data_IF_512432637965
#
_entry.id   IF_512432637965
#
_cell.length_a   1.000
_cell.length_b   1.000
_cell.length_c   1.000
_cell.angle_alpha   90.00
_cell.angle_beta   90.00
_cell.angle_gamma   90.00
#
_symmetry.space_group_name_H-M   'P 1'
#
loop_
_entity.id
_entity.type
_entity.pdbx_description
1 polymer ?
#
# COMPACT_ATOMS: atom_id res chain seq x y z
N UNK A 1 30.10 -4.55 -31.46
CA UNK A 1 28.94 -5.17 -30.79
C UNK A 1 28.57 -4.82 -28.73
N UNK A 2 27.15 -4.72 -29.30
CA UNK A 2 26.38 -3.94 -28.02
C UNK A 2 27.15 -3.59 -26.82
N UNK A 3 27.32 -2.52 -26.67
CA UNK A 3 27.50 -1.84 -25.14
C UNK A 3 26.33 -1.92 -24.49
N UNK A 4 26.47 -2.54 -23.34
CA UNK A 4 25.57 -2.74 -22.35
C UNK A 4 24.94 -1.22 -21.49
N UNK A 5 23.10 -0.77 -21.19
CA UNK A 5 22.73 0.29 -20.53
C UNK A 5 23.31 -0.01 -19.19
N UNK A 6 23.70 1.55 -18.15
CA UNK A 6 23.54 1.21 -16.96
C UNK A 6 22.60 2.01 -16.66
N UNK A 7 21.42 2.09 -16.29
CA UNK A 7 21.02 2.87 -15.41
C UNK A 7 19.77 1.93 -14.49
N UNK A 8 20.17 1.55 -13.48
CA UNK A 8 19.29 1.39 -12.36
C UNK A 8 19.88 1.88 -11.12
N UNK A 9 19.37 2.60 -10.03
CA UNK A 9 19.64 2.76 -8.78
C UNK A 9 18.42 3.03 -8.13
N UNK A 10 17.57 1.71 -7.58
CA UNK A 10 16.39 1.82 -6.47
C UNK A 10 17.42 0.91 -5.37
N UNK A 11 16.92 1.45 -4.43
CA UNK A 11 17.36 0.99 -3.15
C UNK A 11 16.31 -0.27 -2.83
N UNK A 12 16.61 -1.50 -3.29
CA UNK A 12 15.79 -2.40 -2.51
C UNK A 12 16.82 -3.16 -1.97
N UNK A 13 16.34 -3.66 -0.63
CA UNK A 13 16.95 -4.12 0.34
C UNK A 13 17.16 -5.79 -0.56
N UNK A 14 18.60 -5.92 -0.20
CA UNK A 14 19.30 -7.07 -1.27
C UNK A 14 19.90 -7.95 -0.42
N UNK A 15 18.97 -8.78 0.30
CA UNK A 15 19.63 -10.40 0.62
C UNK A 15 19.45 -11.29 -0.81
N UNK A 16 20.98 -11.54 -1.58
CA UNK A 16 21.01 -12.43 -2.34
C UNK A 16 22.26 -12.76 -2.12
N UNK A 17 22.25 -14.25 -1.60
CA UNK A 17 23.46 -14.94 -1.78
C UNK A 17 23.39 -16.08 -2.87
N UNK A 18 24.67 -15.63 -3.36
CA UNK A 18 25.60 -16.36 -4.65
C UNK A 18 25.01 -17.38 -5.35
N UNK A 19 25.08 -17.11 -6.67
CA UNK A 19 25.58 -17.80 -7.99
C UNK A 19 26.32 -17.07 -9.08
N UNK A 20 27.89 -16.89 -9.26
CA UNK A 20 28.49 -16.80 -10.49
C UNK A 20 28.00 -16.14 -11.31
N UNK A 21 28.92 -14.49 -11.17
CA UNK A 21 29.75 -14.79 -12.60
C UNK A 21 30.30 -13.07 -12.08
N UNK A 22 31.44 -13.16 -11.77
CA UNK A 22 31.71 -11.48 -11.18
C UNK A 22 32.12 -10.10 -12.47
N UNK A 23 31.21 -9.47 -12.86
CA UNK A 23 31.17 -8.36 -13.30
C UNK A 23 31.67 -7.27 -12.16
N UNK A 24 32.72 -6.80 -12.09
CA UNK A 24 32.68 -5.84 -11.08
C UNK A 24 31.61 -4.75 -11.40
N UNK A 25 30.24 -4.63 -11.11
CA UNK A 25 29.50 -3.74 -11.02
C UNK A 25 30.32 -2.47 -9.94
N UNK A 26 30.02 -1.20 -10.53
CA UNK A 26 30.29 -0.40 -9.36
C UNK A 26 29.64 -0.09 -8.42
N UNK A 27 30.12 -0.85 -7.41
CA UNK A 27 29.81 -0.93 -6.04
C UNK A 27 29.76 0.60 -5.26
N UNK A 28 28.60 1.32 -5.74
CA UNK A 28 28.44 2.61 -4.80
C UNK A 28 28.15 2.70 -3.15
N UNK A 29 29.45 2.79 -2.96
CA UNK A 29 29.28 2.83 -1.06
C UNK A 29 29.00 4.16 -1.01
N UNK A 30 27.70 4.69 -0.25
CA UNK A 30 27.48 5.86 0.13
C UNK A 30 28.20 5.90 1.29
N UNK A 31 29.51 6.45 1.65
CA UNK A 31 30.23 6.81 3.07
C UNK A 31 29.41 7.98 3.87
N UNK A 32 28.38 8.69 3.97
CA UNK A 32 27.56 9.21 4.38
C UNK A 32 27.61 9.18 6.08
N UNK A 33 28.18 9.71 6.71
CA UNK A 33 27.90 9.60 8.34
C UNK A 33 26.16 10.33 8.82
N UNK A 34 25.34 10.40 7.55
CA UNK A 34 23.98 10.54 8.13
C UNK A 34 22.76 9.98 8.50
N UNK A 35 22.57 9.33 8.85
CA UNK A 35 21.40 8.45 9.46
C UNK A 35 19.83 8.78 8.99
N UNK A 36 20.02 10.27 7.92
CA UNK A 36 18.93 10.25 7.03
C UNK A 36 19.46 9.97 5.34
N UNK A 37 18.20 9.18 4.93
CA UNK A 37 18.68 9.16 3.11
C UNK A 37 18.50 10.53 2.88
N UNK A 38 17.93 11.42 2.76
CA UNK A 38 17.92 12.79 1.89
C UNK A 38 18.95 13.86 2.63
N UNK A 39 19.72 13.51 3.59
CA UNK A 39 20.75 14.33 3.28
C UNK A 39 21.97 13.44 2.99
N UNK A 40 21.93 12.00 2.42
CA UNK A 40 22.83 11.18 2.11
C UNK A 40 22.83 11.40 0.24
N UNK A 41 21.37 11.74 -0.25
CA UNK A 41 21.45 12.36 -1.37
C UNK A 41 21.48 13.79 -2.01
N UNK A 42 21.44 14.64 -0.82
CA UNK A 42 21.99 16.32 -1.03
C UNK A 42 23.26 15.81 -1.19
N UNK A 43 24.01 15.43 -0.28
CA UNK A 43 25.81 15.46 -0.69
C UNK A 43 25.96 14.68 -1.60
N UNK A 44 25.23 13.90 -2.63
CA UNK A 44 25.75 13.43 -4.17
C UNK A 44 25.32 14.63 -5.15
N UNK A 45 24.28 15.43 -4.80
CA UNK A 45 23.76 16.84 -5.79
C UNK A 45 24.64 17.90 -5.30
N UNK A 46 25.32 18.00 -4.34
CA UNK A 46 25.41 19.48 -3.92
C UNK A 46 26.52 19.96 -4.65
N UNK A 47 26.82 19.69 -5.78
CA UNK A 47 28.08 20.33 -6.84
C UNK A 47 27.07 20.31 -8.51
N UNK A 48 25.81 19.91 -8.05
CA UNK A 48 25.12 20.52 -9.22
C UNK A 48 24.68 21.69 -9.36
N UNK A 49 24.70 22.53 -10.58
CA UNK A 49 23.89 23.68 -10.87
C UNK A 49 22.62 23.50 -10.86
N UNK A 50 21.88 23.82 -10.05
CA UNK A 50 20.29 23.13 -9.52
C UNK A 50 19.59 24.56 -10.25
N UNK A 51 20.17 25.11 -10.80
CA UNK A 51 19.45 26.29 -11.27
C UNK A 51 18.28 26.41 -11.75
N UNK A 52 18.19 24.93 -12.84
CA UNK A 52 17.13 25.38 -13.97
C UNK A 52 16.34 24.32 -13.41
N UNK A 53 16.38 23.70 -11.41
CA UNK A 53 15.39 23.16 -10.88
C UNK A 53 14.37 24.33 -10.12
N UNK A 54 13.23 24.86 -11.11
CA UNK A 54 13.01 26.31 -10.66
C UNK A 54 11.48 25.70 -10.13
N UNK A 55 11.24 24.62 -9.15
CA UNK A 55 9.86 24.63 -9.04
C UNK A 55 10.18 23.84 -7.62
N UNK A 56 11.76 23.88 -7.16
CA UNK A 56 12.50 23.64 -5.93
C UNK A 56 11.74 21.70 -5.77
N UNK A 57 11.07 21.36 -6.67
CA UNK A 57 10.93 19.48 -6.67
C UNK A 57 12.32 19.14 -7.94
N UNK A 58 13.11 18.73 -6.80
CA UNK A 58 13.66 17.42 -7.95
C UNK A 58 13.29 16.35 -7.86
N UNK A 59 12.30 15.20 -8.47
CA UNK A 59 12.01 14.01 -8.36
C UNK A 59 13.10 12.79 -7.96
N UNK A 60 13.74 13.04 -8.57
CA UNK A 60 15.31 11.91 -8.60
C UNK A 60 15.77 12.06 -7.05
N UNK A 61 15.95 13.38 -6.41
CA UNK A 61 16.19 13.49 -5.22
C UNK A 61 15.42 13.17 -4.44
N UNK A 62 13.82 12.32 -4.57
CA UNK A 62 13.06 12.54 -3.78
C UNK A 62 12.61 10.70 -3.54
N UNK A 63 11.74 9.89 -2.44
CA UNK A 63 11.64 8.33 -2.34
C UNK A 63 10.82 8.37 -3.71
N UNK A 64 10.88 7.67 -4.28
CA UNK A 64 10.14 6.94 -5.79
C UNK A 64 9.10 5.95 -5.30
N UNK A 65 7.98 6.71 -4.41
CA UNK A 65 6.58 5.94 -3.57
C UNK A 65 5.82 5.82 -4.95
N UNK A 66 5.75 6.68 -6.33
CA UNK A 66 4.48 5.98 -7.02
C UNK A 66 5.03 6.75 -8.52
N UNK A 67 4.56 5.75 -9.52
CA UNK A 67 4.73 5.97 -10.89
C UNK A 67 4.57 7.78 -11.12
N UNK A 68 4.78 8.57 -11.59
CA UNK A 68 4.22 9.85 -12.15
C UNK A 68 4.20 10.00 -13.68
N UNK A 69 5.07 9.23 -13.89
CA UNK A 69 5.44 9.13 -15.29
C UNK A 69 4.19 9.22 -16.39
N UNK A 70 2.95 8.19 -15.77
CA UNK A 70 2.35 7.80 -16.54
C UNK A 70 0.61 8.89 -16.39
N UNK A 71 0.84 9.87 -15.51
CA UNK A 71 -0.29 10.62 -14.84
C UNK A 71 0.43 12.46 -14.77
N UNK A 72 0.42 11.95 -17.19
CA UNK A 72 0.63 13.88 -17.13
C UNK A 72 -0.04 14.37 -17.29
N UNK A 73 -1.52 14.17 -17.18
CA UNK A 73 -2.79 14.60 -17.36
C UNK A 73 -2.92 14.73 -18.85
N UNK A 74 -2.94 13.94 -19.57
CA UNK A 74 -3.08 13.67 -20.83
C UNK A 74 -4.55 13.01 -20.98
N UNK A 75 -5.49 13.09 -21.75
CA UNK A 75 -6.49 11.99 -21.79
C UNK A 75 -6.36 10.73 -21.87
N UNK A 76 -5.35 10.57 -22.30
CA UNK A 76 -4.99 8.52 -21.95
C UNK A 76 -3.93 8.41 -20.90
N UNK A 77 -4.08 8.99 -20.13
CA UNK A 77 -2.86 8.88 -18.92
C UNK A 77 -3.43 7.85 -18.19
N UNK A 78 -3.24 6.81 -17.28
CA UNK A 78 -3.51 5.69 -16.55
C UNK A 78 -4.81 6.32 -15.08
N UNK A 79 -5.17 5.14 -14.94
CA UNK A 79 -6.16 5.20 -13.79
C UNK A 79 -5.38 4.82 -12.06
N UNK A 80 -5.26 6.21 -11.25
CA UNK A 80 -5.64 5.88 -9.80
C UNK A 80 -6.08 4.77 -9.09
N UNK A 81 -5.90 3.44 -8.70
CA UNK A 81 -6.41 2.87 -8.28
C UNK A 81 -7.14 2.90 -6.60
N UNK A 82 -6.08 3.82 -5.94
CA UNK A 82 -7.09 4.22 -5.03
C UNK A 82 -6.25 5.55 -4.41
N UNK A 83 -7.03 5.83 -3.28
CA UNK A 83 -6.17 6.87 -2.31
C UNK A 83 -4.71 6.70 -2.12
N UNK A 84 -4.39 5.21 -1.56
CA UNK A 84 -3.05 5.24 -1.12
C UNK A 84 -2.37 5.38 -2.50
N UNK A 85 -2.44 5.06 -3.82
CA UNK A 85 -1.74 5.24 -4.45
C UNK A 85 -1.68 6.46 -4.84
N UNK A 86 -2.70 7.41 -4.98
CA UNK A 86 -2.71 8.83 -5.09
C UNK A 86 -1.61 9.59 -4.24
N UNK A 87 -1.41 9.08 -2.69
CA UNK A 87 -0.74 9.61 -1.64
C UNK A 87 0.79 9.09 -1.81
N UNK A 88 0.62 7.90 -2.56
CA UNK A 88 2.51 7.37 -3.03
C UNK A 88 3.10 8.15 -4.14
N UNK A 89 1.96 8.59 -5.22
CA UNK A 89 2.48 9.71 -6.24
C UNK A 89 2.80 10.85 -5.62
N UNK A 90 1.97 11.40 -4.55
CA UNK A 90 2.38 12.72 -3.75
C UNK A 90 3.18 12.84 -2.91
N UNK A 91 3.34 11.31 -2.22
CA UNK A 91 5.02 11.63 -1.15
C UNK A 91 6.30 11.13 -2.32
N UNK A 92 5.74 10.91 -3.60
CA UNK A 92 6.85 11.20 -4.27
C UNK A 92 7.58 12.40 -4.48
N UNK A 93 6.84 12.90 -5.19
CA UNK A 93 6.95 14.22 -4.87
C UNK A 93 7.55 15.49 -3.61
N UNK A 94 6.54 15.42 -2.67
CA UNK A 94 6.84 16.01 -1.08
C UNK A 94 8.49 15.34 -0.98
N UNK A 95 8.74 14.68 -0.99
CA UNK A 95 9.89 13.87 -0.94
C UNK A 95 11.52 14.77 -1.61
N UNK A 96 11.12 14.96 -2.83
CA UNK A 96 11.44 15.70 -4.10
C UNK A 96 11.55 17.19 -3.79
N UNK A 97 10.98 17.57 -2.75
CA UNK A 97 11.24 19.31 -2.25
C UNK A 97 12.14 19.35 -1.70
N UNK A 98 13.19 20.03 -2.55
CA UNK A 98 14.87 20.77 -1.62
C UNK A 98 14.36 21.93 -0.51
N UNK A 99 13.02 22.53 -0.56
CA UNK A 99 13.10 23.97 0.81
C UNK A 99 12.62 23.56 1.58
N UNK A 100 12.18 24.72 2.10
CA UNK A 100 10.93 24.37 3.52
C UNK A 100 9.93 24.09 3.30
N UNK A 101 9.37 23.27 4.37
CA UNK A 101 7.76 22.75 4.12
C UNK A 101 7.10 22.95 4.11
N UNK A 102 7.32 24.58 4.61
CA UNK A 102 5.89 25.40 5.14
C UNK A 102 5.95 25.87 3.68
N UNK A 103 6.88 26.47 2.70
CA UNK A 103 6.40 27.23 1.14
C UNK A 103 6.34 26.18 0.18
N UNK A 104 6.30 24.76 0.26
CA UNK A 104 6.24 23.95 -0.66
C UNK A 104 4.33 23.91 -1.25
N UNK A 105 4.73 23.71 -2.51
CA UNK A 105 3.25 23.70 -3.18
C UNK A 105 2.57 22.15 -2.74
N UNK A 106 3.46 21.52 -2.68
CA UNK A 106 3.21 19.73 -1.65
C UNK A 106 3.35 19.55 -0.37
N UNK A 107 2.45 20.13 0.38
CA UNK A 107 3.00 20.57 1.87
C UNK A 107 2.46 19.28 2.49
N UNK A 108 2.75 18.51 3.48
CA UNK A 108 2.77 17.67 4.15
C UNK A 108 1.37 16.90 4.08
N UNK A 109 0.92 15.91 4.30
CA UNK A 109 -0.16 15.50 4.50
C UNK A 109 -0.98 16.14 5.64
N UNK A 110 -0.24 16.10 6.78
CA UNK A 110 -0.25 16.60 8.21
C UNK A 110 -1.26 17.77 8.28
N UNK A 111 -0.43 18.67 7.38
CA UNK A 111 -1.37 20.31 7.23
C UNK A 111 -2.37 20.09 6.78
N UNK A 112 -3.65 18.74 6.88
CA UNK A 112 -4.35 18.58 6.27
C UNK A 112 -5.48 17.46 6.15
N UNK A 113 -5.07 16.76 7.12
CA UNK A 113 -5.51 15.62 7.61
C UNK A 113 -6.79 15.92 8.70
N UNK A 114 -6.90 17.66 9.29
CA UNK A 114 -7.92 17.79 10.45
C UNK A 114 -8.75 18.29 9.09
N UNK A 115 -9.00 18.84 8.07
CA UNK A 115 -9.93 19.77 7.16
C UNK A 115 -10.70 18.31 6.37
N UNK A 116 -9.76 17.65 6.14
CA UNK A 116 -10.03 16.09 5.48
C UNK A 116 -11.05 15.15 6.26
N UNK A 117 -10.96 15.26 7.42
CA UNK A 117 -11.18 14.37 8.38
C UNK A 117 -12.55 15.32 8.73
N UNK A 118 -12.61 16.33 9.50
CA UNK A 118 -13.71 17.54 9.42
C UNK A 118 -14.78 17.43 7.92
N UNK A 119 -14.48 17.07 7.00
CA UNK A 119 -15.38 16.60 5.68
C UNK A 119 -16.13 15.44 5.85
N UNK A 120 -15.08 14.57 5.79
CA UNK A 120 -15.80 13.58 5.76
C UNK A 120 -16.78 12.98 7.20
N UNK A 121 -16.48 13.78 8.71
CA UNK A 121 -17.29 13.77 9.28
C UNK A 121 -18.45 14.59 9.16
N UNK A 122 -19.02 15.24 8.31
CA UNK A 122 -20.17 16.04 7.55
C UNK A 122 -20.26 15.56 6.98
N UNK A 123 -20.21 14.25 6.83
CA UNK A 123 -21.08 13.21 5.29
C UNK A 123 -20.35 13.43 3.64
N UNK A 124 -19.05 14.47 3.59
CA UNK A 124 -18.46 14.49 2.23
C UNK A 124 -17.05 13.95 2.24
N UNK A 125 -17.18 14.03 0.59
CA UNK A 125 -15.60 13.36 0.43
C UNK A 125 -15.03 13.89 -0.79
N UNK A 126 -14.12 14.18 0.10
CA UNK A 126 -13.05 15.12 -0.62
C UNK A 126 -12.74 14.92 -1.90
N UNK A 127 -12.63 15.34 -3.30
CA UNK A 127 -11.71 15.28 -4.36
C UNK A 127 -10.26 15.66 -3.96
N UNK A 128 -9.41 14.48 -3.92
CA UNK A 128 -7.77 15.41 -3.79
C UNK A 128 -7.36 14.94 -4.95
N UNK A 129 -6.86 16.57 -5.40
CA UNK A 129 -5.94 16.81 -6.86
C UNK A 129 -4.59 17.64 -6.61
N UNK A 130 -3.81 16.88 -7.43
CA UNK A 130 -2.66 17.32 -7.66
C UNK A 130 -2.35 17.63 -9.30
N UNK A 131 -1.87 18.96 -9.15
CA UNK A 131 -1.44 19.38 -10.79
C UNK A 131 0.11 19.93 -9.81
N UNK A 132 1.15 19.19 -10.21
CA UNK A 132 2.53 19.85 -9.55
C UNK A 132 3.82 19.73 -11.04
N UNK A 133 4.18 20.61 -11.68
CA UNK A 133 5.02 20.73 -12.28
C UNK A 133 6.16 20.41 -11.15
N UNK A 134 7.40 20.01 -11.77
CA UNK A 134 8.19 19.38 -11.05
C UNK A 134 9.40 19.25 -12.02
N UNK A 135 10.85 19.33 -12.19
CA UNK A 135 11.86 18.55 -12.12
C UNK A 135 12.62 17.35 -12.47
N UNK A 136 12.93 16.09 -12.92
CA UNK A 136 13.94 15.51 -13.34
C UNK A 136 14.62 14.94 -14.00
N UNK A 137 15.95 14.32 -13.41
CA UNK A 137 16.86 14.22 -15.29
C UNK A 137 16.63 13.91 -16.41
N UNK A 138 17.11 14.18 -16.91
CA UNK A 138 16.91 14.17 -18.58
C UNK A 138 16.69 12.44 -18.75
N UNK A 139 15.71 12.07 -19.09
CA UNK A 139 15.46 11.18 -19.47
C UNK A 139 16.24 10.35 -20.60
N UNK A 140 16.66 10.91 -21.88
CA UNK A 140 17.72 10.98 -22.65
C UNK A 140 18.99 10.11 -21.79
N UNK A 141 19.23 8.94 -21.08
CA UNK A 141 20.72 8.90 -20.22
C UNK A 141 22.23 9.37 -21.57
N UNK A 142 22.22 9.40 -22.52
CA UNK A 142 23.23 9.51 -23.60
C UNK A 142 23.32 10.93 -23.85
N UNK A 143 22.43 11.81 -23.30
CA UNK A 143 22.32 13.43 -23.59
C UNK A 143 23.06 13.41 -22.02
N UNK A 144 22.12 13.01 -21.14
CA UNK A 144 22.26 13.21 -19.71
C UNK A 144 24.22 13.14 -19.50
N UNK A 145 24.61 11.81 -20.14
CA UNK A 145 26.04 11.57 -19.91
C UNK A 145 27.27 12.47 -20.00
N UNK A 146 26.68 13.52 -21.18
CA UNK A 146 27.08 14.72 -21.62
C UNK A 146 27.06 15.59 -20.72
N UNK A 147 26.14 15.91 -19.81
CA UNK A 147 26.02 16.79 -19.36
C UNK A 147 26.46 17.09 -18.03
N UNK A 148 26.67 16.03 -17.22
CA UNK A 148 27.18 15.58 -15.98
C UNK A 148 28.36 14.52 -15.99
N UNK A 149 28.63 14.50 -15.02
CA UNK A 149 29.79 13.02 -14.34
C UNK A 149 29.76 13.00 -13.16
N UNK A 150 30.46 11.63 -12.47
CA UNK A 150 30.59 11.32 -11.44
C UNK A 150 32.03 11.72 -11.00
N UNK A 151 32.14 12.59 -9.92
CA UNK A 151 34.01 12.72 -8.96
C UNK A 151 33.55 12.47 -7.85
N UNK A 152 34.23 11.48 -7.32
CA UNK A 152 34.56 10.54 -5.74
C UNK A 152 33.10 10.96 -5.03
N UNK A 153 32.05 10.43 -5.69
CA UNK A 153 30.52 9.71 -4.80
C UNK A 153 29.65 10.88 -5.24
N UNK A 154 30.34 12.13 -5.71
CA UNK A 154 29.07 13.10 -6.31
C UNK A 154 29.23 13.72 -7.88
N UNK A 155 27.69 14.26 -7.88
CA UNK A 155 27.44 14.65 -9.41
C UNK A 155 27.77 15.77 -9.82
N UNK A 156 28.54 16.05 -10.81
CA UNK A 156 28.94 17.50 -11.18
C UNK A 156 28.61 17.92 -12.76
N UNK A 157 28.38 19.16 -12.98
CA UNK A 157 28.32 19.74 -14.41
C UNK A 157 29.59 19.85 -14.86
N UNK A 158 29.58 19.15 -16.21
CA UNK A 158 30.73 19.71 -16.92
C UNK A 158 31.13 21.53 -17.09
N UNK A 159 31.44 21.48 -17.44
CA UNK A 159 31.87 23.38 -18.04
C UNK A 159 31.24 23.68 -18.96
N UNK A 160 30.29 24.64 -18.81
CA UNK A 160 30.45 25.25 -19.99
C UNK A 160 29.15 24.93 -21.19
N UNK A 161 28.01 24.08 -20.26
CA UNK A 161 26.82 23.94 -20.71
C UNK A 161 26.30 24.77 -20.78
N UNK A 162 25.57 24.61 -22.12
CA UNK A 162 24.01 25.03 -21.92
C UNK A 162 22.65 25.06 -22.03
N UNK A 163 22.41 23.40 -21.80
CA UNK A 163 21.79 22.22 -22.08
C UNK A 163 21.60 22.23 -20.51
N UNK A 164 20.29 22.53 -19.91
CA UNK A 164 19.36 22.02 -18.40
C UNK A 164 20.19 19.95 -18.59
N UNK A 165 20.33 19.68 -17.64
CA UNK A 165 20.46 18.43 -17.46
C UNK A 165 19.10 17.79 -16.82
N UNK A 166 18.30 18.41 -17.18
CA UNK A 166 16.64 18.52 -16.10
C UNK A 166 15.68 18.61 -17.30
N UNK A 167 14.67 17.49 -17.16
CA UNK A 167 13.46 17.45 -18.19
C UNK A 167 12.46 18.50 -16.95
N UNK A 168 11.83 19.19 -17.69
CA UNK A 168 10.53 19.92 -16.79
C UNK A 168 9.10 18.83 -17.11
N UNK A 169 8.11 18.43 -15.87
CA UNK A 169 7.59 17.46 -16.26
C UNK A 169 6.51 17.51 -15.18
N UNK A 170 5.43 17.23 -15.59
CA UNK A 170 3.92 18.02 -14.54
C UNK A 170 3.52 16.21 -14.08
N UNK A 171 2.87 16.52 -12.68
CA UNK A 171 2.11 15.10 -12.38
C UNK A 171 0.80 15.78 -12.47
N UNK A 172 -0.13 15.46 -12.98
CA UNK A 172 -1.57 15.67 -12.79
C UNK A 172 -2.33 14.23 -12.96
N UNK A 173 -2.97 14.20 -11.25
CA UNK A 173 -3.34 12.81 -11.03
C UNK A 173 -4.60 13.15 -9.83
N UNK A 174 -5.54 12.60 -9.35
CA UNK A 174 -6.73 12.87 -8.22
C UNK A 174 -7.22 11.56 -7.93
N UNK A 175 -7.48 11.91 -6.75
CA UNK A 175 -8.75 10.43 -5.95
C UNK A 175 -9.88 11.10 -5.06
N UNK A 176 -10.70 10.09 -5.25
CA UNK A 176 -11.64 10.65 -4.13
C UNK A 176 -10.97 9.98 -2.89
N UNK A 177 -10.99 10.67 -1.25
CA UNK A 177 -10.45 10.40 -0.33
C UNK A 177 -11.01 8.92 -0.04
N UNK A 178 -11.93 9.17 0.59
CA UNK A 178 -12.62 7.61 0.58
C UNK A 178 -13.14 7.02 -1.16
N UNK A 179 -12.13 6.03 -1.18
CA UNK A 179 -11.99 5.35 -2.59
C UNK A 179 -12.63 3.98 -2.32
N UNK A 180 -13.51 3.52 -1.39
CA UNK A 180 -14.31 2.81 -1.42
C UNK A 180 -15.12 2.74 -0.48
N UNK A 181 -16.49 2.39 -0.48
CA UNK A 181 -17.70 2.98 0.01
C UNK A 181 -18.75 2.31 0.30
N UNK A 182 -19.37 1.42 1.62
CA UNK A 182 -20.17 0.68 1.81
C UNK A 182 -21.01 0.89 2.05
N UNK A 183 -22.28 -0.26 1.21
CA UNK A 183 -23.91 -0.05 1.03
C UNK A 183 -24.57 1.16 1.26
N UNK A 184 -23.62 2.14 0.00
CA UNK A 184 -24.50 3.36 -0.49
C UNK A 184 -23.81 3.49 -1.70
N UNK A 185 -24.90 3.78 -2.30
CA UNK A 185 -25.05 4.32 -3.68
C UNK A 185 -25.21 5.47 -4.09
N UNK A 186 -24.87 6.12 -2.79
CA UNK A 186 -25.01 7.62 -2.46
C UNK A 186 -23.65 8.09 -2.29
N UNK A 187 -23.16 9.21 -3.05
CA UNK A 187 -21.82 9.93 -2.01
C UNK A 187 -22.02 11.75 -2.64
N UNK A 188 -21.73 12.33 -1.44
CA UNK A 188 -21.70 13.80 -2.06
C UNK A 188 -20.01 14.10 -1.70
N UNK A 189 -19.68 14.21 -3.34
CA UNK A 189 -18.13 15.05 -3.45
C UNK A 189 -17.59 16.09 -3.24
N UNK A 190 -16.75 17.11 -2.55
CA UNK A 190 -16.52 18.14 -2.59
C UNK A 190 -15.22 18.51 -3.08
N UNK A 191 -15.39 20.00 -3.80
CA UNK A 191 -13.84 20.35 -4.48
C UNK A 191 -13.80 21.35 -4.22
N UNK A 192 -13.49 21.43 -2.08
CA UNK A 192 -12.51 22.80 -1.61
C UNK A 192 -11.12 22.85 -2.12
N UNK A 193 -11.22 23.85 -2.45
CA UNK A 193 -9.62 23.97 -2.96
C UNK A 193 -8.81 23.87 -2.02
N UNK A 194 -9.12 23.62 -0.67
CA UNK A 194 -7.76 22.62 0.16
C UNK A 194 -7.13 21.76 -0.09
N UNK A 195 -8.42 20.64 -1.19
CA UNK A 195 -7.50 19.74 -1.74
C UNK A 195 -7.27 19.80 -3.13
N UNK A 196 -6.88 21.15 -3.47
CA UNK A 196 -5.94 21.28 -4.44
C UNK A 196 -4.59 21.43 -4.74
N UNK A 197 -4.11 20.57 -4.89
CA UNK A 197 -2.42 21.15 -4.45
C UNK A 197 -1.88 21.25 -6.01
N UNK A 198 -1.11 22.09 -5.74
CA UNK A 198 -0.62 23.00 -6.81
C UNK A 198 0.31 23.80 -7.08
N UNK A 199 1.46 23.65 -8.04
CA UNK A 199 2.15 24.84 -8.29
C UNK A 199 2.16 25.59 -9.67
N UNK A 200 0.82 24.83 -10.49
CA UNK A 200 0.83 25.66 -11.85
C UNK A 200 0.30 26.99 -12.23
N UNK A 201 1.03 27.58 -12.77
CA UNK A 201 0.62 29.48 -12.87
C UNK A 201 -0.86 29.37 -13.28
N UNK A 202 -1.41 29.14 -13.76
CA UNK A 202 -2.81 29.45 -14.27
C UNK A 202 -4.44 28.87 -13.34
N UNK A 203 -5.27 30.10 -13.27
CA UNK A 203 -6.33 29.87 -12.06
C UNK A 203 -7.25 28.58 -12.91
N UNK A 204 -8.06 27.65 -12.41
CA UNK A 204 -9.23 27.01 -12.47
C UNK A 204 -9.97 27.88 -13.28
N UNK A 205 -10.50 27.50 -14.23
CA UNK A 205 -12.05 28.24 -14.68
C UNK A 205 -12.65 26.99 -14.75
N UNK A 206 -13.09 25.93 -14.67
CA UNK A 206 -14.09 24.63 -14.10
C UNK A 206 -13.08 23.37 -13.81
N UNK A 207 -13.79 22.97 -13.60
CA UNK A 207 -13.96 21.41 -12.86
C UNK A 207 -15.03 20.63 -13.07
N UNK A 208 -15.04 19.66 -13.85
CA UNK A 208 -15.89 18.87 -14.45
C UNK A 208 -15.57 17.56 -14.03
N UNK A 209 -16.57 16.68 -13.73
CA UNK A 209 -16.15 15.15 -13.13
C UNK A 209 -16.84 14.01 -13.89
N UNK A 210 -16.97 12.78 -14.78
CA UNK A 210 -18.05 12.55 -14.69
C UNK A 210 -17.53 11.17 -13.51
N UNK A 211 -18.59 11.36 -13.19
CA UNK A 211 -18.83 9.67 -11.55
C UNK A 211 -18.85 8.41 -12.43
N UNK A 212 -19.03 8.08 -13.67
CA UNK A 212 -19.26 7.00 -14.11
C UNK A 212 -20.59 6.44 -13.60
N UNK A 213 -21.99 7.33 -13.36
CA UNK A 213 -23.67 7.35 -13.03
C UNK A 213 -24.10 7.19 -14.27
N UNK A 214 -23.68 7.61 -15.23
CA UNK A 214 -24.35 7.61 -16.49
C UNK A 214 -24.77 8.97 -16.84
N UNK A 215 -24.55 9.77 -16.01
CA UNK A 215 -25.12 11.35 -16.14
C UNK A 215 -23.88 12.13 -17.00
N UNK A 216 -22.73 11.06 -17.46
CA UNK A 216 -21.22 11.95 -18.12
C UNK A 216 -20.67 13.62 -17.29
N UNK A 217 -20.09 14.11 -17.82
CA UNK A 217 -19.09 15.12 -17.38
C UNK A 217 -20.03 16.23 -16.93
N UNK A 218 -20.18 16.23 -15.01
CA UNK A 218 -20.95 17.38 -14.21
C UNK A 218 -19.71 18.38 -14.42
N UNK A 219 -20.89 19.58 -14.47
CA UNK A 219 -19.25 20.23 -13.86
C UNK A 219 -20.05 20.88 -12.47
N UNK A 220 -18.21 21.38 -11.71
CA UNK A 220 -18.24 21.33 -10.32
C UNK A 220 -18.30 22.58 -10.33
N UNK A 221 -18.64 23.62 -9.18
CA UNK A 221 -17.88 25.20 -9.02
C UNK A 221 -16.60 24.55 -7.96
N UNK A 222 -15.36 25.72 -8.29
CA UNK A 222 -14.78 25.60 -7.58
C UNK A 222 -15.14 25.97 -6.01
N UNK A 223 -14.73 24.50 -4.97
CA UNK A 223 -15.33 24.68 -3.72
C UNK A 223 -16.99 24.44 -3.39
N UNK A 224 -17.13 23.79 -4.50
CA UNK A 224 -18.46 23.06 -4.74
C UNK A 224 -19.23 21.89 -3.74
N UNK A 225 -19.90 21.41 -4.03
CA UNK A 225 -20.62 19.77 -3.37
C UNK A 225 -21.46 19.16 -5.07
N UNK A 226 -21.15 18.08 -5.05
CA UNK A 226 -21.96 17.71 -5.53
C UNK A 226 -22.36 16.38 -5.10
N UNK A 227 -23.63 15.59 -5.13
CA UNK A 227 -24.30 14.67 -4.44
C UNK A 227 -24.31 13.56 -5.73
N UNK A 228 -24.11 12.57 -5.86
CA UNK A 228 -24.17 11.58 -6.50
C UNK A 228 -24.85 10.21 -6.48
N UNK A 229 -25.55 9.66 -7.24
CA UNK A 229 -26.31 8.94 -6.98
C UNK A 229 -26.55 7.70 -7.99
N UNK A 230 -25.80 6.32 -7.53
CA UNK A 230 -25.51 4.87 -8.64
C UNK A 230 -26.52 4.50 -8.61
N UNK A 231 -26.52 3.35 -9.90
CA UNK A 231 -27.66 2.76 -10.09
C UNK A 231 -27.29 1.22 -9.52
N UNK A 232 -26.02 0.59 -9.49
CA UNK A 232 -25.59 -0.55 -9.16
C UNK A 232 -23.97 -0.28 -8.70
N UNK A 233 -23.75 -1.36 -7.41
CA UNK A 233 -22.81 -1.65 -7.17
C UNK A 233 -21.77 -1.84 -7.85
N UNK A 234 -20.47 -1.71 -7.58
CA UNK A 234 -19.03 -2.60 -8.09
C UNK A 234 -18.54 -1.30 -7.97
N UNK A 235 -16.96 -1.82 -9.01
CA UNK A 235 -16.05 -0.34 -9.57
C UNK A 235 -16.74 0.62 -10.57
N UNK A 236 -16.05 2.31 -10.18
CA UNK A 236 -16.61 2.61 -10.77
C UNK A 236 -15.31 3.90 -11.46
N UNK A 237 -15.20 4.12 -12.42
CA UNK A 237 -14.40 4.95 -13.51
C UNK A 237 -14.68 6.41 -13.17
N UNK A 238 -13.95 7.01 -12.06
CA UNK A 238 -14.33 8.80 -11.92
C UNK A 238 -13.51 9.31 -13.11
N UNK A 239 -13.90 10.49 -13.70
CA UNK A 239 -12.60 11.04 -14.88
C UNK A 239 -12.56 12.10 -14.65
N UNK A 240 -11.90 12.80 -14.10
CA UNK A 240 -11.84 14.24 -14.08
C UNK A 240 -11.00 15.23 -15.43
N UNK A 241 -11.78 16.47 -15.22
CA UNK A 241 -10.99 16.87 -16.71
C UNK A 241 -10.91 18.67 -15.87
N UNK A 242 -9.92 19.76 -15.94
CA UNK A 242 -9.90 20.49 -15.35
C UNK A 242 -9.60 21.30 -16.42
N UNK A 243 -10.44 22.67 -16.66
CA UNK A 243 -10.08 23.60 -17.66
C UNK A 243 -9.85 24.86 -17.07
N UNK A 244 -8.30 25.39 -17.42
CA UNK A 244 -7.76 26.50 -16.65
C UNK A 244 -8.05 27.88 -17.51
N UNK A 245 -7.90 28.98 -16.94
CA UNK A 245 -8.44 30.62 -17.86
C UNK A 245 -7.72 30.61 -19.05
N UNK A 246 -6.34 29.88 -19.11
CA UNK A 246 -5.90 30.14 -20.40
C UNK A 246 -5.94 29.30 -21.39
N UNK A 247 -6.88 28.10 -21.29
CA UNK A 247 -7.69 27.32 -21.77
C UNK A 247 -7.00 25.99 -21.93
N UNK A 248 -6.07 25.65 -21.17
CA UNK A 248 -5.61 24.51 -21.44
C UNK A 248 -6.23 23.64 -20.24
N UNK A 249 -6.69 22.00 -20.79
CA UNK A 249 -7.44 21.14 -20.16
C UNK A 249 -6.10 19.60 -20.01
N UNK A 250 -6.73 19.46 -18.52
CA UNK A 250 -6.50 18.18 -17.69
C UNK A 250 -7.35 17.49 -17.96
N UNK A 251 -6.47 16.00 -17.98
CA UNK A 251 -7.64 14.94 -17.76
C UNK A 251 -7.34 14.04 -16.33
N UNK A 252 -7.37 13.33 -15.65
CA UNK A 252 -7.64 12.20 -14.80
C UNK A 252 -8.22 11.35 -14.60
N UNK A 253 -7.40 10.15 -14.56
CA UNK A 253 -8.86 8.93 -13.71
C UNK A 253 -8.48 8.23 -12.56
N UNK A 254 -9.46 8.08 -12.00
CA UNK A 254 -9.44 7.51 -10.62
C UNK A 254 -10.51 6.50 -10.23
N UNK A 255 -10.34 5.36 -9.46
CA UNK A 255 -11.16 4.09 -9.10
C UNK A 255 -12.00 5.00 -7.73
N UNK A 256 -13.41 4.41 -7.71
CA UNK A 256 -14.38 4.15 -6.74
C UNK A 256 -15.06 3.05 -6.63
N UNK A 257 -14.66 2.08 -5.39
CA UNK A 257 -15.32 0.93 -5.35
C UNK A 257 -16.82 1.01 -4.41
N UNK A 258 -17.94 0.90 -4.72
CA UNK A 258 -19.01 0.87 -4.23
C UNK A 258 -19.76 -0.76 -3.67
N UNK A 259 -19.41 -1.13 -2.75
CA UNK A 259 -19.63 -2.54 -2.36
C UNK A 259 -20.68 -2.31 -1.19
N UNK A 260 -21.36 -3.71 -2.17
CA UNK A 260 -22.75 -4.11 -1.02
C UNK A 260 -22.15 -4.89 -0.41
N UNK A 261 -22.38 -4.76 1.31
CA UNK A 261 -21.94 -5.68 2.22
C UNK A 261 -23.72 -6.58 1.95
N UNK A 262 -23.64 -8.19 1.70
CA UNK A 262 -23.99 -9.04 1.33
C UNK A 262 -24.31 -9.61 3.13
N UNK A 263 -25.33 -9.47 3.83
CA UNK A 263 -25.91 -9.47 4.38
C UNK A 263 -26.85 -11.00 4.01
N UNK A 264 -25.86 -12.36 4.37
CA UNK A 264 -26.51 -13.36 4.05
C UNK A 264 -27.47 -13.75 5.63
N UNK A 265 -28.09 -12.94 5.90
CA UNK A 265 -29.10 -13.60 6.41
C UNK A 265 -29.96 -15.28 6.34
N UNK A 266 -28.89 -16.13 6.20
CA UNK A 266 -29.72 -17.45 6.19
C UNK A 266 -30.14 -17.88 7.33
N UNK A 267 -31.60 -18.08 7.04
CA UNK A 267 -33.02 -18.47 8.01
C UNK A 267 -31.99 -19.89 7.99
N UNK A 268 -31.75 -19.97 9.20
CA UNK A 268 -30.73 -21.55 10.10
C UNK A 268 -29.67 -21.63 9.90
N UNK A 269 -28.83 -20.39 9.86
CA UNK A 269 -27.46 -20.35 10.56
C UNK A 269 -27.61 -20.37 11.89
N UNK A 270 -27.19 -21.20 12.16
CA UNK A 270 -26.74 -21.20 14.19
C UNK A 270 -25.82 -19.69 14.20
N UNK A 271 -26.53 -18.75 14.54
CA UNK A 271 -25.89 -17.17 14.99
C UNK A 271 -24.52 -17.24 14.38
N UNK A 272 -23.50 -16.81 13.26
CA UNK A 272 -22.14 -15.93 13.13
C UNK A 272 -22.11 -15.16 14.88
N UNK A 273 -21.41 -15.40 16.05
CA UNK A 273 -20.96 -14.78 16.91
C UNK A 273 -20.10 -15.21 17.87
N UNK A 274 -19.95 -16.71 17.94
CA UNK A 274 -19.09 -17.52 19.09
C UNK A 274 -17.57 -17.98 18.56
N UNK A 275 -17.07 -17.09 18.53
CA UNK A 275 -15.30 -17.38 17.85
C UNK A 275 -14.69 -17.46 19.50
N UNK A 276 -14.62 -18.92 19.59
CA UNK A 276 -13.78 -19.88 20.72
C UNK A 276 -12.51 -18.51 21.35
N UNK A 277 -12.14 -18.78 22.22
CA UNK A 277 -11.07 -18.03 22.45
C UNK A 277 -10.66 -18.83 23.26
N UNK A 278 -9.56 -19.79 23.34
CA UNK A 278 -8.91 -20.53 24.27
C UNK A 278 -7.46 -19.87 24.89
N UNK A 279 -7.35 -19.71 26.43
CA UNK A 279 -5.82 -19.47 26.69
C UNK A 279 -5.11 -19.03 26.16
N UNK A 280 -4.01 -18.09 26.26
CA UNK A 280 -3.01 -17.71 25.10
C UNK A 280 -2.01 -18.92 25.90
N UNK A 281 -1.73 -19.41 24.51
CA UNK A 281 -0.50 -20.08 24.46
C UNK A 281 0.74 -19.45 24.74
N UNK A 282 1.78 -20.18 25.60
CA UNK A 282 2.82 -19.26 26.32
C UNK A 282 3.78 -19.51 24.85
N UNK A 283 4.98 -18.90 25.35
CA UNK A 283 6.36 -19.00 24.33
C UNK A 283 7.17 -20.33 25.50
N UNK A 284 7.75 -21.25 24.82
CA UNK A 284 8.48 -22.38 26.15
C UNK A 284 9.25 -21.80 27.11
N UNK A 285 9.76 -20.87 26.69
CA UNK A 285 10.74 -20.03 27.68
C UNK A 285 10.72 -18.95 28.35
N UNK A 286 10.18 -17.89 27.38
CA UNK A 286 9.98 -16.53 26.91
C UNK A 286 8.72 -15.70 27.39
N UNK A 287 8.54 -15.27 29.18
CA UNK A 287 6.99 -14.79 29.36
C UNK A 287 7.06 -13.29 27.92
N UNK A 288 5.52 -13.33 27.84
CA UNK A 288 4.74 -12.17 26.81
C UNK A 288 5.14 -12.11 25.45
N UNK A 289 5.89 -13.53 25.17
CA UNK A 289 6.06 -13.97 23.68
C UNK A 289 5.32 -15.00 23.30
N UNK A 290 3.71 -15.27 24.27
CA UNK A 290 2.57 -16.52 23.45
C UNK A 290 2.26 -15.95 22.14
N UNK A 291 0.89 -16.57 22.31
CA UNK A 291 0.25 -16.72 21.17
C UNK A 291 -1.30 -16.51 21.53
N UNK A 292 -2.21 -15.27 21.19
CA UNK A 292 -3.49 -15.56 21.95
C UNK A 292 -4.41 -16.45 20.24
N UNK A 293 -5.33 -17.11 20.53
CA UNK A 293 -5.85 -17.72 19.70
C UNK A 293 -7.35 -17.61 19.16
N UNK A 294 -7.81 -17.49 18.12
CA UNK A 294 -8.92 -17.18 17.62
C UNK A 294 -9.69 -18.16 17.08
N UNK A 295 -10.86 -19.49 17.54
CA UNK A 295 -11.48 -20.79 16.82
C UNK A 295 -12.78 -20.06 16.41
N UNK A 296 -12.92 -20.04 14.98
CA UNK A 296 -14.14 -20.08 14.23
C UNK A 296 -14.48 -21.03 13.50
N UNK A 297 -15.02 -21.95 13.93
CA UNK A 297 -15.72 -23.26 13.46
C UNK A 297 -15.96 -23.32 12.51
N UNK A 298 -15.93 -24.34 11.63
CA UNK A 298 -16.91 -24.37 10.24
C UNK A 298 -18.33 -24.84 10.41
N UNK A 299 -19.17 -24.69 9.32
CA UNK A 299 -20.20 -24.98 9.08
C UNK A 299 -20.71 -26.45 10.38
N UNK A 300 -21.96 -26.40 11.09
CA UNK A 300 -21.75 -27.89 11.75
C UNK A 300 -21.23 -28.37 12.66
N UNK A 301 -19.84 -27.93 12.88
CA UNK A 301 -19.00 -28.22 14.23
C UNK A 301 -19.01 -26.99 15.21
N UNK A 302 -18.77 -28.15 16.45
CA UNK A 302 -18.83 -27.35 17.83
C UNK A 302 -17.33 -27.33 18.62
N UNK A 303 -16.17 -28.13 17.52
CA UNK A 303 -15.23 -28.25 18.16
C UNK A 303 -14.22 -28.32 17.12
N UNK A 304 -12.82 -28.01 17.74
CA UNK A 304 -11.97 -28.10 16.28
C UNK A 304 -11.22 -29.75 15.64
N UNK A 305 -12.11 -29.80 14.47
CA UNK A 305 -12.13 -31.29 13.91
C UNK A 305 -10.83 -31.02 12.26
N UNK A 306 -10.96 -29.78 11.72
CA UNK A 306 -10.07 -29.81 10.36
C UNK A 306 -9.60 -28.04 10.32
N UNK A 307 -8.20 -28.34 10.91
CA UNK A 307 -7.74 -26.95 11.16
C UNK A 307 -7.07 -26.06 10.10
N UNK A 308 -7.67 -24.89 9.35
CA UNK A 308 -7.07 -24.02 8.82
C UNK A 308 -5.99 -22.75 9.88
N UNK A 309 -5.19 -22.86 9.97
CA UNK A 309 -4.27 -22.19 10.75
C UNK A 309 -3.59 -21.07 10.11
N UNK A 310 -3.96 -19.48 10.46
CA UNK A 310 -3.98 -18.66 9.57
C UNK A 310 -2.41 -17.58 10.84
N UNK A 311 -1.99 -17.62 10.21
CA UNK A 311 -0.97 -16.79 11.27
C UNK A 311 -0.04 -15.87 10.40
N UNK A 312 -0.46 -14.54 11.53
CA UNK A 312 -1.01 -13.10 11.17
C UNK A 312 0.87 -12.65 10.67
N UNK A 313 0.75 -11.34 9.95
CA UNK A 313 2.10 -10.65 9.79
C UNK A 313 2.66 -9.70 10.48
N UNK A 314 3.63 -8.77 10.16
CA UNK A 314 3.87 -7.76 10.92
C UNK A 314 2.75 -6.79 11.63
N UNK A 315 2.58 -7.07 13.00
CA UNK A 315 1.74 -6.01 13.52
C UNK A 315 1.83 -5.19 15.17
N UNK A 316 2.32 -4.34 14.21
CA UNK A 316 3.31 -3.24 15.43
C UNK A 316 2.29 -2.44 16.56
N UNK A 317 2.03 -3.14 16.83
CA UNK A 317 0.88 -2.68 18.72
C UNK A 317 1.36 -2.01 18.72
N UNK A 318 2.43 -2.10 19.40
CA UNK A 318 3.10 -0.48 20.11
C UNK A 318 3.12 0.58 19.14
N UNK A 319 2.67 0.94 18.03
CA UNK A 319 2.73 1.80 17.69
C UNK A 319 1.22 2.01 16.63
N UNK A 320 0.14 1.39 17.48
CA UNK A 320 -1.15 1.80 17.26
C UNK A 320 -1.78 1.11 16.02
N UNK A 321 -0.87 -0.14 15.71
CA UNK A 321 -1.58 -0.83 14.98
C UNK A 321 -2.52 -1.37 15.68
N UNK A 322 -3.70 -2.15 14.77
CA UNK A 322 -4.14 -3.33 16.22
C UNK A 322 -4.72 -4.34 14.96
N UNK A 323 -4.20 -5.03 14.40
CA UNK A 323 -4.57 -6.02 13.78
C UNK A 323 -5.41 -7.08 14.39
N UNK A 324 -6.43 -7.45 14.70
CA UNK A 324 -7.37 -8.32 15.29
C UNK A 324 -7.51 -9.74 14.53
N UNK A 325 -8.01 -10.43 15.38
CA UNK A 325 -9.18 -11.75 14.31
C UNK A 325 -10.08 -10.65 13.34
N UNK A 326 -10.60 -9.99 14.21
CA UNK A 326 -12.04 -9.21 13.30
C UNK A 326 -11.37 -8.02 12.54
N UNK A 327 -10.31 -7.48 12.70
CA UNK A 327 -9.77 -6.98 11.35
C UNK A 327 -9.43 -7.88 10.05
N UNK A 328 -8.75 -9.27 10.72
CA UNK A 328 -8.14 -10.66 9.63
C UNK A 328 -9.23 -10.45 8.60
N UNK A 329 -10.71 -11.13 9.68
CA UNK A 329 -11.93 -11.42 9.33
C UNK A 329 -12.20 -10.65 8.11
N UNK A 330 -12.58 -9.22 8.50
CA UNK A 330 -13.37 -8.24 7.64
C UNK A 330 -12.00 -8.12 6.23
N UNK A 331 -10.93 -8.13 6.52
CA UNK A 331 -9.83 -7.50 5.46
C UNK A 331 -10.10 -8.83 4.57
N UNK A 332 -9.77 -10.19 4.65
CA UNK A 332 -10.23 -10.86 4.24
C UNK A 332 -11.63 -11.17 3.45
N UNK A 333 -12.68 -11.12 4.04
CA UNK A 333 -13.72 -10.48 3.35
C UNK A 333 -14.02 -9.43 2.21
N UNK A 334 -13.16 -8.04 2.75
CA UNK A 334 -13.19 -7.26 1.88
C UNK A 334 -12.40 -7.07 0.28
N UNK A 335 -10.84 -8.39 0.51
CA UNK A 335 -10.10 -8.76 -0.30
C UNK A 335 -11.10 -9.57 -1.28
N UNK A 336 -12.14 -10.27 -0.83
CA UNK A 336 -13.05 -11.56 -1.88
C UNK A 336 -13.79 -10.64 -2.27
N UNK A 337 -14.69 -9.36 -2.17
CA UNK A 337 -15.54 -8.58 -2.32
C UNK A 337 -14.71 -8.25 -3.54
N UNK A 338 -13.44 -7.09 -3.38
CA UNK A 338 -12.80 -6.35 -4.51
C UNK A 338 -12.54 -6.90 -5.59
N UNK A 339 -11.94 -8.24 -5.52
CA UNK A 339 -11.19 -8.99 -6.48
C UNK A 339 -12.23 -9.80 -7.56
N UNK A 340 -13.37 -9.84 -7.23
CA UNK A 340 -14.55 -10.48 -8.05
C UNK A 340 -14.40 -11.65 -8.22
N UNK A 341 -13.67 -12.02 -7.59
CA UNK A 341 -13.57 -14.01 -7.65
C UNK A 341 -14.99 -14.24 -6.81
N UNK A 342 -15.89 -15.18 -7.81
CA UNK A 342 -16.03 -15.56 -7.39
C UNK A 342 -16.29 -16.81 -5.93
N UNK A 343 -14.96 -16.65 -6.18
CA UNK A 343 -14.30 -17.66 -4.83
C UNK A 343 -14.23 -16.74 -3.49
N UNK A 344 -15.06 -17.17 -2.49
CA UNK A 344 -15.45 -16.59 -1.12
C UNK A 344 -14.55 -17.28 -0.50
N UNK A 345 -13.54 -17.27 0.04
CA UNK A 345 -12.50 -18.37 0.22
C UNK A 345 -12.69 -18.15 2.05
N UNK A 346 -13.38 -17.74 2.92
CA UNK A 346 -13.88 -17.95 3.68
C UNK A 346 -14.87 -18.60 4.15
N UNK A 347 -15.79 -18.16 3.15
CA UNK A 347 -17.65 -19.32 3.11
C UNK A 347 -16.41 -20.80 2.32
N UNK A 348 -15.95 -20.71 1.77
CA UNK A 348 -15.41 -22.05 1.41
C UNK A 348 -14.97 -22.70 2.30
N UNK A 349 -14.04 -22.29 2.49
CA UNK A 349 -13.57 -22.85 4.21
C UNK A 349 -14.22 -23.68 4.92
N UNK A 350 -15.53 -22.16 5.35
CA UNK A 350 -16.50 -23.17 6.68
C UNK A 350 -17.42 -24.22 5.37
N UNK A 351 -17.59 -24.21 4.19
CA UNK A 351 -18.35 -25.14 3.75
C UNK A 351 -17.37 -26.19 3.37
N UNK A 352 -16.54 -25.90 3.22
CA UNK A 352 -15.77 -27.29 2.98
C UNK A 352 -15.26 -28.25 4.48
N UNK A 353 -15.89 -27.61 5.87
CA UNK A 353 -15.60 -27.69 7.00
C UNK A 353 -14.45 -27.65 7.75
N UNK A 354 -13.54 -26.45 7.57
CA UNK A 354 -12.43 -26.12 8.08
C UNK A 354 -12.66 -25.25 9.15
N UNK A 355 -11.68 -25.02 10.25
CA UNK A 355 -11.81 -24.37 11.29
C UNK A 355 -10.58 -23.56 11.42
N UNK A 356 -11.39 -22.24 11.30
CA UNK A 356 -10.00 -21.14 11.28
C UNK A 356 -9.61 -20.92 12.12
N UNK A 357 -8.16 -21.29 12.51
CA UNK A 357 -7.52 -20.96 13.68
C UNK A 357 -6.68 -19.65 13.43
N UNK A 358 -7.32 -18.21 13.98
CA UNK A 358 -6.19 -17.34 13.88
C UNK A 358 -4.75 -16.93 15.00
N UNK A 359 -4.05 -16.99 14.46
CA UNK A 359 -2.92 -17.08 15.68
C UNK A 359 -2.79 -15.03 15.86
N UNK A 360 -2.71 -14.80 17.09
CA UNK A 360 -2.50 -13.55 17.17
C UNK A 360 -1.24 -13.38 18.39
N UNK A 361 0.09 -13.10 17.55
CA UNK A 361 1.42 -12.87 18.64
C UNK A 361 1.48 -11.82 19.61
N UNK A 362 1.58 -11.93 20.99
CA UNK A 362 1.91 -10.88 21.44
C UNK A 362 2.90 -9.84 21.64
N UNK A 363 4.03 -10.40 21.02
CA UNK A 363 4.92 -9.38 20.31
C UNK A 363 4.73 -9.31 18.60
N UNK A 364 3.74 -8.96 17.69
CA UNK A 364 3.51 -9.01 16.30
C UNK A 364 4.42 -9.04 15.97
N UNK A 365 5.44 -7.74 15.92
CA UNK A 365 6.34 -7.00 15.82
C UNK A 365 8.03 -7.83 16.33
N UNK A 366 7.43 -8.76 16.73
CA UNK A 366 8.85 -9.15 17.76
C UNK A 366 9.64 -9.99 16.81
N UNK A 367 10.17 -10.64 17.76
CA UNK A 367 11.63 -11.79 16.97
C UNK A 367 10.57 -13.03 15.64
N UNK A 368 11.06 -12.76 14.83
CA UNK A 368 11.07 -13.98 13.98
C UNK A 368 11.28 -15.29 14.36
N UNK A 369 12.48 -15.54 15.00
CA UNK A 369 12.65 -17.17 15.27
C UNK A 369 11.27 -17.43 17.30
N UNK A 370 11.42 -16.21 17.73
CA UNK A 370 10.53 -16.33 19.01
C UNK A 370 9.22 -16.48 18.20
N UNK A 371 8.36 -15.84 17.51
CA UNK A 371 7.43 -15.83 17.37
C UNK A 371 7.08 -17.33 16.41
N UNK A 372 8.20 -18.22 15.91
CA UNK A 372 8.42 -19.75 15.15
C UNK A 372 8.16 -20.73 16.35
N UNK A 373 9.06 -20.23 17.51
CA UNK A 373 8.64 -21.31 18.67
C UNK A 373 7.94 -20.95 18.95
N UNK A 374 6.97 -19.98 19.24
CA UNK A 374 5.82 -19.68 19.62
C UNK A 374 4.40 -21.08 18.42
N UNK A 375 4.57 -20.75 17.57
CA UNK A 375 3.94 -21.17 16.63
C UNK A 375 4.02 -22.48 16.74
N UNK A 376 5.16 -23.35 17.05
CA UNK A 376 5.54 -24.58 17.10
C UNK A 376 4.53 -25.14 17.98
N UNK A 377 4.47 -24.17 19.97
CA UNK A 377 3.30 -24.80 20.66
C UNK A 377 2.35 -24.26 20.37
N UNK A 378 1.49 -23.60 19.60
CA UNK A 378 0.12 -23.43 18.74
C UNK A 378 0.04 -24.85 17.94
N UNK A 379 1.12 -25.19 17.05
CA UNK A 379 0.80 -26.20 16.07
C UNK A 379 0.16 -27.99 17.22
N UNK A 380 1.27 -28.18 18.32
CA UNK A 380 1.12 -29.42 19.10
C UNK A 380 -0.57 -29.01 19.93
N UNK A 381 -0.98 -27.94 20.00
CA UNK A 381 -1.96 -27.48 21.10
C UNK A 381 -3.26 -27.85 20.49
N UNK A 382 -3.11 -27.54 18.52
CA UNK A 382 -4.34 -27.59 17.49
C UNK A 382 -4.28 -29.26 17.54
N UNK A 383 -2.91 -30.01 17.61
CA UNK A 383 -2.81 -31.63 17.11
C UNK A 383 -3.61 -32.02 18.25
N UNK A 384 -3.09 -31.53 19.85
CA UNK A 384 -4.09 -32.07 21.31
C UNK A 384 -5.33 -31.88 20.74
N UNK A 385 -6.17 -30.91 20.38
CA UNK A 385 -7.23 -30.42 20.40
C UNK A 385 -8.29 -31.35 19.07
N UNK A 386 -7.27 -31.90 18.22
CA UNK A 386 -7.86 -32.44 17.28
C UNK A 386 -8.04 -34.30 17.59
N UNK A 387 -6.70 -34.69 18.60
CA UNK A 387 -6.91 -35.95 19.10
C UNK A 387 -8.19 -35.86 20.20
N UNK A 388 -8.21 -34.89 21.15
CA UNK A 388 -9.34 -35.21 21.82
C UNK A 388 -10.68 -34.88 21.33
N UNK A 389 -10.54 -34.60 19.93
CA UNK A 389 -12.03 -34.47 19.64
C UNK A 389 -12.19 -35.51 18.25
N UNK A 390 -11.21 -36.56 18.21
CA UNK A 390 -11.04 -37.73 17.79
C UNK A 390 -11.07 -37.24 16.23
N UNK A 391 -10.34 -36.01 15.51
CA UNK A 391 -9.97 -35.70 14.46
C UNK A 391 -8.99 -36.36 14.05
N UNK A 392 -8.48 -36.48 12.92
CA UNK A 392 -7.51 -37.11 12.01
C UNK A 392 -6.91 -36.44 10.97
N UNK A 393 -8.12 -35.07 10.76
CA UNK A 393 -7.76 -34.36 9.73
C UNK A 393 -6.42 -33.64 9.89
N UNK A 394 -5.73 -33.45 8.68
CA UNK A 394 -4.20 -32.96 8.36
C UNK A 394 -4.77 -31.33 9.11
N UNK A 395 -3.40 -30.73 9.60
CA UNK A 395 -3.23 -29.12 9.28
C UNK A 395 -3.07 -28.50 7.84
N UNK A 396 -3.54 -27.34 7.80
CA UNK A 396 -3.20 -26.27 6.71
C UNK A 396 -3.01 -24.99 7.80
N UNK A 397 -1.73 -24.84 6.93
CA UNK A 397 -0.50 -23.65 7.50
C UNK A 397 -0.59 -22.51 6.29
N UNK A 398 -0.80 -21.50 6.53
CA UNK A 398 -0.99 -20.28 5.60
C UNK A 398 -0.45 -18.95 6.48
N UNK A 399 0.58 -18.49 6.30
CA UNK A 399 1.60 -17.46 6.77
C UNK A 399 1.01 -16.12 5.98
N UNK A 400 0.39 -14.96 6.43
CA UNK A 400 0.28 -14.01 5.99
C UNK A 400 2.34 -12.90 6.00
N UNK A 401 2.47 -12.42 5.15
CA UNK A 401 3.27 -11.61 4.80
C UNK A 401 4.31 -12.04 5.79
N UNK A 402 4.91 -11.57 6.73
CA UNK A 402 5.76 -11.82 7.59
C UNK A 402 5.52 -13.75 8.32
N UNK A 403 4.32 -14.00 8.78
CA UNK A 403 3.82 -14.71 8.98
C UNK A 403 3.84 -16.37 8.27
N UNK A 404 4.30 -15.79 6.90
CA UNK A 404 5.23 -17.05 5.67
C UNK A 404 6.71 -17.71 6.38
N UNK A 405 7.30 -16.44 6.94
CA UNK A 405 8.68 -17.35 7.40
C UNK A 405 8.13 -17.85 8.68
N UNK A 406 7.56 -17.10 10.12
CA UNK A 406 7.33 -18.08 10.96
C UNK A 406 6.51 -19.29 10.91
N UNK A 407 5.78 -19.09 9.63
CA UNK A 407 5.28 -20.33 9.95
C UNK A 407 6.18 -21.51 8.88
N UNK A 408 7.01 -21.07 8.28
CA UNK A 408 8.50 -22.46 7.70
C UNK A 408 9.25 -22.50 8.60
N UNK A 409 9.58 -21.54 9.66
CA UNK A 409 10.39 -22.46 10.96
C UNK A 409 10.22 -22.95 12.05
N UNK A 410 8.70 -22.51 12.60
CA UNK A 410 8.13 -23.24 13.37
C UNK A 410 7.64 -24.36 13.24
N UNK A 411 7.56 -24.69 11.87
CA UNK A 411 7.09 -26.46 11.50
C UNK A 411 8.09 -26.67 11.22
N UNK A 412 9.34 -26.19 10.95
CA UNK A 412 10.65 -26.64 10.84
C UNK A 412 11.29 -26.86 11.88
N UNK A 413 10.93 -26.31 12.81
CA UNK A 413 11.81 -26.82 14.75
C UNK A 413 10.85 -27.75 14.55
N UNK A 414 9.61 -28.07 14.48
CA UNK A 414 8.70 -29.45 15.04
C UNK A 414 9.30 -30.98 14.42
N UNK A 415 9.75 -30.59 13.14
CA UNK A 415 10.39 -31.51 12.54
C UNK A 415 11.81 -31.88 12.19
N UNK A 416 12.56 -31.26 13.05
CA UNK A 416 13.76 -31.12 13.68
C UNK A 416 13.82 -31.89 14.66
N UNK A 417 12.78 -31.46 15.81
CA UNK A 417 12.50 -32.09 17.40
C UNK A 417 11.78 -33.23 16.51
N UNK A 418 11.98 -34.14 15.25
CA UNK A 418 11.02 -35.42 15.39
C UNK A 418 9.55 -35.17 15.73
N UNK A 419 8.77 -33.91 15.59
CA UNK A 419 7.28 -34.11 16.78
C UNK A 419 6.46 -33.96 15.19
N UNK A 420 5.83 -34.46 14.60
CA UNK A 420 4.70 -34.76 13.04
C UNK A 420 4.46 -33.39 13.68
N UNK A 421 4.16 -32.36 12.38
CA UNK A 421 3.45 -31.17 12.75
C UNK A 421 2.03 -31.29 12.46
N UNK A 422 1.62 -32.49 11.62
CA UNK A 422 0.41 -33.30 11.23
C UNK A 422 -0.46 -31.97 9.77
N UNK A 423 0.82 -31.75 9.35
CA UNK A 423 0.40 -30.38 8.10
C UNK A 423 0.89 -30.80 6.45
N UNK A 424 -0.89 -31.26 6.18
CA UNK A 424 -0.41 -31.38 4.78
C UNK A 424 -0.15 -30.23 3.55
N UNK A 425 -0.49 -28.88 3.70
CA UNK A 425 0.05 -28.08 3.55
C UNK A 425 0.62 -26.67 4.03
N UNK A 426 1.50 -26.00 3.28
CA UNK A 426 2.13 -24.76 4.02
C UNK A 426 1.87 -24.15 2.96
N UNK A 427 1.50 -22.75 2.48
CA UNK A 427 1.35 -21.44 1.97
C UNK A 427 1.57 -20.26 2.85
N UNK A 428 2.36 -19.45 2.04
CA UNK A 428 3.08 -18.25 1.99
C UNK A 428 3.30 -17.30 0.71
#
# INVERSE_FOLDING_TARGET
MKTNSIFTLVFSLIVFTLCGQNIPAPQFEVTGNSDDPSVAIDEVIENLDLTDVTTNILYDRGWKLGQLENFDGAIASDTVRDHAEWLRQYGSLVTGYRGTPSTSPVPSITTWKSQRNAAVASGKNPLVIMHIDYQQFLTDSVLLSTLIYEDNGKLEDYSNQSTSPFDDVTAFSFSPYLSTVYDSLSLTFTTDPFFFKSNYGSSISTISVDFDNGSGYQSIATNGDVKVNWSTFGKKILKLKVTYANAQIFYAKSTLNLIETLNYGVPDAKSNGYVWRPDSIQHPTLPNHGAQLYVDFACGNDKLLKPYIFVEGFDPKQFGANQTYFNYRYDLSEYQADNSSDYQLLTELSENGYDIVYVDFKQGSGDLIKNAETLGEVIKWVNAQKAINSSTEPNIVVGYSMGGLIARLGIRYLELDNINPEVSHYIS
#
